data_IF_169771073700
#
_entry.id   IF_169771073700
#
_cell.length_a   1.000
_cell.length_b   1.000
_cell.length_c   1.000
_cell.angle_alpha   90.00
_cell.angle_beta   90.00
_cell.angle_gamma   90.00
#
_symmetry.space_group_name_H-M   'P 1'
#
loop_
_entity.id
_entity.type
_entity.pdbx_description
1 polymer ?
#
# COMPACT_ATOMS: atom_id res chain seq x y z
N UNK A 1 7.58 -16.16 8.48
CA UNK A 1 6.55 -15.68 7.90
C UNK A 1 5.87 -16.64 8.10
N UNK A 2 4.40 -16.34 7.74
CA UNK A 2 3.38 -18.00 7.80
C UNK A 2 2.48 -18.08 6.47
N UNK A 3 2.25 -19.08 6.01
CA UNK A 3 0.89 -19.14 5.25
C UNK A 3 -0.20 -19.04 6.07
N UNK A 4 -1.02 -18.58 5.21
CA UNK A 4 -1.71 -18.33 5.88
C UNK A 4 -3.61 -18.68 5.71
N UNK A 5 -3.26 -20.11 4.41
CA UNK A 5 -4.21 -21.19 4.32
C UNK A 5 -3.86 -22.22 5.24
N UNK A 6 -2.48 -22.35 5.34
CA UNK A 6 -2.04 -23.64 5.88
C UNK A 6 -1.38 -23.73 7.37
N UNK A 7 -1.00 -22.34 7.45
CA UNK A 7 -0.72 -22.00 8.88
C UNK A 7 0.71 -22.33 8.82
N UNK A 8 1.17 -22.99 8.09
CA UNK A 8 2.62 -23.45 8.35
C UNK A 8 3.85 -22.43 7.93
N UNK A 9 5.28 -22.50 8.99
CA UNK A 9 6.26 -21.24 8.43
C UNK A 9 6.63 -21.43 7.04
N UNK A 10 6.82 -20.39 6.04
CA UNK A 10 7.60 -20.12 5.50
C UNK A 10 8.74 -20.14 4.91
N UNK A 11 9.03 -20.19 6.34
CA UNK A 11 10.66 -19.91 6.02
C UNK A 11 11.37 -19.47 7.71
N UNK A 12 12.33 -19.59 8.06
CA UNK A 12 13.21 -19.35 8.88
C UNK A 12 12.46 -17.96 9.10
N UNK A 13 12.53 -17.77 11.18
CA UNK A 13 12.54 -16.33 11.68
C UNK A 13 13.20 -15.10 10.99
N UNK A 14 13.11 -14.03 10.67
CA UNK A 14 13.81 -12.99 10.65
C UNK A 14 14.80 -12.33 11.30
N UNK A 15 16.02 -12.87 11.75
CA UNK A 15 16.67 -12.44 12.51
C UNK A 15 18.10 -10.96 11.93
N UNK A 16 17.68 -10.35 13.15
CA UNK A 16 19.01 -9.26 12.90
C UNK A 16 18.47 -7.85 13.86
N UNK A 17 17.25 -7.84 13.99
CA UNK A 17 17.17 -6.99 15.44
C UNK A 17 18.12 -7.36 16.83
N UNK A 18 18.21 -6.45 17.30
CA UNK A 18 19.12 -6.78 19.24
C UNK A 18 17.72 -6.20 19.90
N UNK A 19 16.72 -5.75 19.69
CA UNK A 19 15.28 -5.88 20.88
C UNK A 19 14.22 -6.38 20.14
N UNK A 20 13.12 -5.95 21.28
CA UNK A 20 11.89 -6.58 20.59
C UNK A 20 11.44 -5.39 19.31
N UNK A 21 10.76 -7.11 18.24
CA UNK A 21 10.51 -5.59 17.50
C UNK A 21 8.57 -5.63 17.63
N UNK A 22 8.84 -4.00 17.76
CA UNK A 22 7.27 -2.93 18.08
C UNK A 22 6.38 -3.34 16.72
N UNK A 23 6.97 -3.17 15.67
CA UNK A 23 5.61 -3.33 14.48
C UNK A 23 6.46 -3.51 13.19
N UNK A 24 5.61 -4.59 12.15
CA UNK A 24 6.11 -4.95 10.70
C UNK A 24 5.31 -4.32 9.93
N UNK A 25 5.52 -4.06 8.63
CA UNK A 25 4.62 -3.86 7.42
C UNK A 25 5.30 -4.40 5.81
N UNK A 26 4.08 -4.58 5.40
CA UNK A 26 4.90 -5.02 3.83
C UNK A 26 4.69 -3.77 3.06
N UNK A 27 5.48 -3.95 2.10
CA UNK A 27 5.80 -2.77 1.07
C UNK A 27 4.03 -2.95 0.37
N UNK A 28 3.75 -1.59 -0.22
CA UNK A 28 2.24 -2.01 -1.20
C UNK A 28 2.60 -3.42 -2.88
N UNK A 29 3.82 -3.24 -2.63
CA UNK A 29 3.70 -4.46 -3.94
C UNK A 29 4.32 -5.65 -3.42
N UNK A 30 4.27 -5.72 -1.88
CA UNK A 30 4.81 -7.41 -1.30
C UNK A 30 6.16 -7.48 -1.13
N UNK A 31 6.95 -7.24 -2.12
CA UNK A 31 8.14 -7.61 -2.10
C UNK A 31 9.17 -7.53 -1.06
N UNK A 32 9.14 -6.08 -0.40
CA UNK A 32 9.62 -5.82 0.61
C UNK A 32 8.94 -5.95 2.24
N UNK A 33 9.39 -6.33 2.86
CA UNK A 33 8.47 -6.11 4.70
C UNK A 33 9.76 -5.18 5.36
N UNK A 34 9.12 -3.99 6.02
CA UNK A 34 10.03 -3.20 6.72
C UNK A 34 9.33 -3.67 8.40
N UNK A 35 10.65 -3.85 9.21
CA UNK A 35 10.55 -3.83 10.95
C UNK A 35 10.83 -2.63 11.29
N UNK A 36 10.53 -2.44 12.55
CA UNK A 36 11.16 -1.35 13.49
C UNK A 36 11.27 -2.21 14.89
N UNK A 37 11.97 -1.40 15.99
CA UNK A 37 12.43 -2.31 17.29
C UNK A 37 12.86 -1.18 18.43
N UNK A 38 12.75 -1.78 19.48
CA UNK A 38 13.09 -1.23 20.97
C UNK A 38 15.32 -0.95 20.61
N UNK A 39 15.65 -1.33 19.94
CA UNK A 39 17.17 -0.89 19.15
C UNK A 39 17.15 0.17 18.84
N UNK A 40 16.06 0.88 18.39
CA UNK A 40 16.53 1.97 17.85
C UNK A 40 16.73 2.19 15.94
N UNK A 41 16.09 0.95 15.86
CA UNK A 41 16.47 0.99 14.13
C UNK A 41 15.24 0.50 13.54
N UNK A 42 15.26 0.63 12.25
CA UNK A 42 14.42 0.37 11.27
C UNK A 42 14.80 -0.73 9.99
N UNK A 43 14.83 -1.83 10.12
CA UNK A 43 15.01 -2.87 9.02
C UNK A 43 14.07 -3.05 8.04
N UNK A 44 14.78 -3.71 6.75
CA UNK A 44 14.14 -3.72 5.25
C UNK A 44 14.38 -5.16 4.83
N UNK A 45 13.36 -6.26 4.68
CA UNK A 45 13.89 -7.58 4.22
C UNK A 45 13.10 -7.65 3.13
N UNK A 46 13.52 -8.59 2.22
CA UNK A 46 12.92 -9.17 0.72
C UNK A 46 12.41 -10.07 1.45
N UNK A 47 10.85 -9.72 1.10
CA UNK A 47 9.69 -10.56 1.43
C UNK A 47 9.93 -12.05 0.90
N UNK A 48 10.50 -12.55 -0.24
CA UNK A 48 10.53 -13.91 -0.44
C UNK A 48 12.10 -14.93 0.25
N UNK A 49 12.24 -14.07 0.16
CA UNK A 49 14.15 -14.64 0.56
C UNK A 49 13.99 -14.75 2.43
N UNK A 50 13.98 -13.22 2.46
CA UNK A 50 14.04 -13.13 4.43
C UNK A 50 15.29 -12.20 4.19
N UNK A 51 16.01 -12.41 3.49
CA UNK A 51 17.89 -11.52 3.42
C UNK A 51 16.97 -10.42 3.78
N UNK A 52 18.36 -10.02 4.56
CA UNK A 52 18.22 -8.37 4.98
C UNK A 52 18.29 -7.69 3.70
N UNK A 53 17.58 -6.05 3.36
CA UNK A 53 17.85 -4.96 2.46
C UNK A 53 18.98 -4.42 3.09
N UNK A 54 19.98 -4.05 2.96
CA UNK A 54 21.10 -3.42 3.15
C UNK A 54 21.22 -2.80 4.87
N UNK A 55 21.81 -2.14 5.18
CA UNK A 55 22.49 -1.64 7.02
C UNK A 55 20.98 -1.34 7.05
N UNK A 56 21.05 -1.68 8.67
CA UNK A 56 19.43 -0.76 9.56
C UNK A 56 19.65 0.56 9.50
N UNK A 57 18.51 1.21 8.86
CA UNK A 57 17.94 2.33 9.01
C UNK A 57 18.14 3.18 10.71
N UNK A 58 19.44 4.25 10.54
CA UNK A 58 19.96 4.63 12.26
C UNK A 58 19.41 6.46 12.10
N UNK A 59 18.65 6.57 13.14
CA UNK A 59 18.95 8.30 13.20
C UNK A 59 18.00 8.53 14.82
N UNK A 60 16.86 7.34 15.33
CA UNK A 60 16.00 7.63 15.95
C UNK A 60 16.85 7.23 17.40
N UNK A 61 16.62 8.41 18.72
CA UNK A 61 17.53 7.74 19.79
C UNK A 61 17.17 6.80 20.96
N UNK A 62 15.60 6.40 20.46
CA UNK A 62 14.75 5.92 21.30
C UNK A 62 13.90 4.51 20.61
N UNK A 63 13.43 3.48 20.90
CA UNK A 63 12.49 3.00 20.64
C UNK A 63 11.60 3.59 19.37
N UNK A 64 11.73 2.60 18.20
CA UNK A 64 10.76 2.76 17.34
C UNK A 64 9.27 1.90 17.32
N UNK A 65 8.42 2.83 17.67
CA UNK A 65 7.31 1.73 18.05
C UNK A 65 6.51 2.06 16.57
N UNK A 66 6.52 2.75 15.36
CA UNK A 66 5.51 2.66 14.58
C UNK A 66 6.33 2.59 13.06
N UNK A 67 5.85 1.83 12.27
CA UNK A 67 6.61 1.96 10.85
C UNK A 67 5.65 1.85 10.09
N UNK A 68 5.50 2.35 8.56
CA UNK A 68 4.43 2.12 7.64
C UNK A 68 5.19 2.35 6.25
N UNK A 69 5.11 2.04 5.07
CA UNK A 69 5.12 2.85 3.94
C UNK A 69 4.56 3.43 3.08
N UNK A 70 5.07 4.34 2.52
CA UNK A 70 4.17 4.97 1.24
C UNK A 70 3.15 4.41 0.79
N UNK A 71 1.94 4.63 0.11
CA UNK A 71 1.29 3.99 -0.74
C UNK A 71 2.12 3.90 -1.95
N UNK A 72 2.90 4.29 -2.93
CA UNK A 72 3.72 4.08 -3.82
C UNK A 72 5.24 3.48 -3.16
N UNK A 73 5.08 2.96 -2.16
CA UNK A 73 6.64 2.10 -1.64
C UNK A 73 7.90 2.93 -1.86
N UNK A 74 7.95 4.13 -2.33
CA UNK A 74 9.18 4.92 -2.41
C UNK A 74 9.64 5.76 -1.06
N UNK A 75 8.72 5.49 0.15
CA UNK A 75 9.18 6.22 1.09
C UNK A 75 8.84 5.34 2.57
N UNK A 76 9.44 5.32 3.77
CA UNK A 76 8.93 4.69 5.25
C UNK A 76 8.66 6.01 5.88
N UNK A 77 7.36 5.87 6.72
CA UNK A 77 7.66 6.56 7.93
C UNK A 77 7.88 5.95 9.47
N UNK A 78 8.10 6.76 10.02
CA UNK A 78 8.36 5.92 11.53
C UNK A 78 7.80 6.79 12.56
N UNK A 79 7.66 6.39 13.55
CA UNK A 79 7.17 7.28 15.00
C UNK A 79 8.10 6.71 16.06
N UNK A 80 8.83 7.37 17.10
CA UNK A 80 9.47 6.61 18.45
C UNK A 80 9.04 7.45 19.24
N UNK A 81 9.59 6.84 20.38
CA UNK A 81 9.62 7.36 21.74
C UNK A 81 10.37 8.28 21.72
N UNK A 82 11.23 8.81 21.37
CA UNK A 82 12.24 9.88 21.30
C UNK A 82 11.19 11.36 21.22
N UNK A 83 9.94 11.36 20.36
CA UNK A 83 9.47 12.34 20.20
C UNK A 83 9.35 12.60 18.79
N UNK A 84 9.71 11.93 17.77
CA UNK A 84 10.22 12.25 16.68
C UNK A 84 9.28 11.03 15.59
N UNK A 85 8.96 11.96 14.64
CA UNK A 85 8.84 10.97 13.07
C UNK A 85 9.68 11.36 11.72
N UNK A 86 10.06 10.21 11.77
CA UNK A 86 11.14 10.04 10.15
C UNK A 86 10.56 9.62 8.89
N UNK A 87 10.49 10.59 7.94
CA UNK A 87 10.67 9.63 6.70
C UNK A 87 11.85 9.30 5.83
N UNK A 88 11.68 8.68 4.99
CA UNK A 88 13.40 7.47 4.65
C UNK A 88 13.12 7.18 3.30
N UNK A 89 13.46 7.61 2.38
CA UNK A 89 13.76 7.11 0.82
C UNK A 89 13.74 5.75 0.65
N UNK A 90 13.40 5.18 0.55
CA UNK A 90 13.42 3.46 0.07
C UNK A 90 14.05 3.31 -1.53
N UNK A 91 16.17 3.62 -1.44
CA UNK A 91 16.53 3.14 -2.56
C UNK A 91 16.03 1.52 -2.81
N UNK A 92 15.18 1.18 -3.65
CA UNK A 92 15.35 0.13 -4.34
C UNK A 92 16.29 0.13 -5.66
N UNK A 93 17.82 0.37 -5.41
CA UNK A 93 18.88 -0.92 -6.01
C UNK A 93 18.58 -0.37 -7.36
N UNK A 94 18.44 0.94 -8.29
CA UNK A 94 19.04 1.59 -9.32
C UNK A 94 19.77 2.21 -9.08
N UNK A 95 21.30 1.96 -8.86
CA UNK A 95 22.04 2.85 -9.43
C UNK A 95 22.57 4.06 -8.37
N UNK A 96 23.57 4.01 -7.59
CA UNK A 96 24.66 4.99 -7.18
C UNK A 96 24.42 6.42 -7.96
N UNK A 97 24.23 7.43 -7.24
CA UNK A 97 25.01 8.28 -7.03
C UNK A 97 25.21 9.19 -5.92
N UNK A 98 26.02 9.73 -5.13
CA UNK A 98 25.56 10.21 -4.01
C UNK A 98 25.55 11.49 -4.09
N UNK A 99 24.38 12.64 -3.34
CA UNK A 99 24.86 13.67 -3.10
C UNK A 99 23.86 14.34 -2.66
N UNK A 100 23.69 14.62 -1.07
CA UNK A 100 22.80 15.83 -0.36
C UNK A 100 21.42 16.44 -0.74
N UNK A 101 20.85 16.41 0.14
CA UNK A 101 19.89 16.91 0.86
C UNK A 101 19.68 18.54 0.23
N UNK A 102 18.05 18.81 -0.47
CA UNK A 102 17.44 19.64 0.56
C UNK A 102 15.80 19.44 -0.05
N UNK A 103 14.92 19.77 1.27
CA UNK A 103 13.89 20.24 0.87
C UNK A 103 13.17 20.67 0.42
N UNK A 104 12.18 20.47 -0.08
CA UNK A 104 11.19 21.32 -0.57
C UNK A 104 9.79 21.22 0.45
N UNK A 105 8.90 21.71 0.85
CA UNK A 105 7.99 20.99 1.01
C UNK A 105 6.72 21.77 -0.07
N UNK A 106 5.76 20.68 -0.42
CA UNK A 106 5.37 20.98 -1.44
C UNK A 106 3.98 21.00 -0.45
N UNK A 107 3.23 22.12 -0.35
CA UNK A 107 1.91 22.34 -0.13
C UNK A 107 1.05 22.17 -1.44
N UNK A 108 0.36 21.01 -1.47
CA UNK A 108 -0.46 20.69 -1.97
C UNK A 108 -1.97 21.35 -2.16
N UNK A 109 -2.28 22.97 -2.27
CA UNK A 109 -3.66 23.88 -2.51
C UNK A 109 -3.63 23.48 -4.23
N UNK A 110 -4.88 22.69 -3.95
CA UNK A 110 -5.85 22.16 -5.05
C UNK A 110 -7.23 22.51 -4.70
N UNK A 111 -7.24 23.86 -5.27
CA UNK A 111 -8.74 24.36 -5.30
C UNK A 111 -9.74 23.05 -5.85
N UNK A 112 -10.99 23.23 -5.06
CA UNK A 112 -12.18 22.70 -5.16
C UNK A 112 -13.20 23.17 -6.40
N UNK A 113 -13.21 22.83 -7.75
CA UNK A 113 -13.91 23.38 -8.39
C UNK A 113 -14.33 21.80 -9.27
N UNK A 114 -15.73 21.87 -9.01
CA UNK A 114 -16.36 21.04 -10.18
C UNK A 114 -15.87 19.97 -10.76
N UNK A 115 -15.29 18.33 -10.37
CA UNK A 115 -15.64 17.53 -10.63
C UNK A 115 -15.86 16.33 -10.14
N UNK A 116 -17.38 15.77 -10.41
CA UNK A 116 -18.15 14.78 -9.92
C UNK A 116 -17.48 13.19 -9.15
N UNK A 117 -17.17 13.37 -7.84
CA UNK A 117 -17.01 11.56 -7.63
C UNK A 117 -15.17 11.74 -7.21
N UNK A 118 -15.33 11.01 -6.17
CA UNK A 118 -13.70 10.59 -5.28
C UNK A 118 -13.39 9.87 -5.95
N UNK A 119 -11.61 10.25 -6.08
CA UNK A 119 -10.85 9.55 -7.55
C UNK A 119 -10.64 8.05 -6.81
N UNK A 120 -10.43 7.33 -7.16
CA UNK A 120 -10.21 5.66 -6.28
C UNK A 120 -8.45 5.40 -6.67
N UNK A 121 -8.49 4.80 -5.25
CA UNK A 121 -7.32 4.52 -5.34
C UNK A 121 -6.62 2.97 -5.85
N UNK A 122 -7.14 2.46 -7.16
CA UNK A 122 -7.19 1.78 -7.67
C UNK A 122 -7.00 2.00 -9.26
N UNK A 123 -6.28 1.18 -9.76
CA UNK A 123 -6.09 1.41 -11.23
C UNK A 123 -7.46 0.28 -11.93
N UNK A 124 -8.20 0.82 -12.95
CA UNK A 124 -9.26 -0.39 -13.58
C UNK A 124 -8.52 -0.62 -15.35
N UNK A 125 -8.45 -1.91 -15.74
CA UNK A 125 -7.64 -2.43 -17.18
C UNK A 125 -8.55 -1.24 -17.98
N UNK A 126 -7.85 -0.71 -18.84
CA UNK A 126 -8.42 -0.10 -20.20
C UNK A 126 -9.43 1.06 -19.88
N UNK A 127 -9.04 2.15 -18.71
CA UNK A 127 -10.39 3.24 -18.20
C UNK A 127 -9.01 3.92 -17.65
N UNK A 128 -9.04 5.42 -17.60
CA UNK A 128 -8.43 6.17 -17.08
C UNK A 128 -9.42 7.04 -15.95
N UNK A 129 -8.84 8.04 -14.89
CA UNK A 129 -9.27 9.00 -14.44
C UNK A 129 -10.63 7.90 -14.09
N UNK A 130 -11.11 7.09 -12.88
CA UNK A 130 -12.05 6.80 -12.55
C UNK A 130 -12.26 7.03 -10.90
N UNK A 131 -13.77 7.22 -10.94
CA UNK A 131 -14.08 8.02 -9.80
C UNK A 131 -15.18 7.25 -9.47
N UNK A 132 -15.49 7.19 -7.89
CA UNK A 132 -16.45 6.66 -7.48
C UNK A 132 -17.52 8.04 -6.78
N UNK A 133 -18.59 7.37 -7.68
CA UNK A 133 -19.91 8.49 -7.45
C UNK A 133 -20.70 8.34 -6.42
N UNK A 134 -21.33 9.16 -5.77
CA UNK A 134 -22.37 8.56 -4.17
C UNK A 134 -23.11 7.45 -4.41
N UNK A 135 -24.00 7.05 -5.46
CA UNK A 135 -24.89 6.52 -5.69
C UNK A 135 -24.33 5.13 -5.90
N UNK A 136 -22.64 4.87 -5.71
CA UNK A 136 -21.94 3.74 -5.43
C UNK A 136 -21.40 3.34 -6.66
N UNK A 137 -21.84 3.57 -8.36
CA UNK A 137 -20.84 3.94 -9.75
C UNK A 137 -19.48 4.45 -9.46
N UNK A 138 -18.46 2.99 -10.36
CA UNK A 138 -17.50 3.89 -10.81
C UNK A 138 -17.97 3.99 -12.37
N UNK A 139 -17.25 5.12 -12.31
CA UNK A 139 -17.26 5.99 -13.48
C UNK A 139 -15.89 5.94 -14.17
N UNK A 140 -15.45 6.19 -15.49
CA UNK A 140 -14.31 6.28 -16.09
C UNK A 140 -15.02 7.57 -17.70
N UNK A 141 -14.27 8.71 -17.51
CA UNK A 141 -15.46 9.64 -18.29
C UNK A 141 -16.96 9.72 -18.24
N UNK A 142 -17.47 9.70 -19.50
CA UNK A 142 -18.92 9.35 -19.10
C UNK A 142 -19.56 7.86 -19.22
N UNK A 143 -18.94 6.88 -18.86
CA UNK A 143 -19.28 5.56 -18.88
C UNK A 143 -19.13 4.92 -17.61
N UNK A 144 -20.29 4.44 -17.44
CA UNK A 144 -20.87 3.42 -15.82
C UNK A 144 -19.88 2.51 -15.99
N UNK A 145 -18.95 1.56 -15.09
CA UNK A 145 -18.18 0.35 -15.03
C UNK A 145 -18.87 -0.66 -14.01
N UNK A 146 -18.70 -0.75 -13.01
CA UNK A 146 -19.32 -1.32 -12.07
C UNK A 146 -20.26 -1.14 -10.97
N UNK A 147 -21.24 -1.40 -9.96
CA UNK A 147 -21.48 -0.84 -8.67
C UNK A 147 -21.30 -0.93 -7.28
N UNK A 148 -20.25 -0.36 -6.37
CA UNK A 148 -20.12 -0.81 -5.67
C UNK A 148 -20.59 -0.38 -4.17
N UNK A 149 -21.08 -2.00 -3.78
CA UNK A 149 -22.20 -2.03 -2.72
C UNK A 149 -21.31 -0.97 -1.29
N UNK A 150 -22.37 -0.19 -0.53
CA UNK A 150 -22.24 0.43 0.04
C UNK A 150 -21.06 0.50 1.69
N UNK A 151 -20.97 -1.12 1.72
CA UNK A 151 -19.81 -1.83 2.66
C UNK A 151 -18.35 -1.68 1.95
N UNK A 152 -17.94 -1.50 1.02
CA UNK A 152 -16.67 -1.99 0.15
C UNK A 152 -16.64 -0.26 -0.77
N UNK A 153 -17.19 0.48 -0.10
CA UNK A 153 -16.49 1.98 -1.38
C UNK A 153 -15.32 2.51 -0.27
N UNK A 154 -15.34 2.53 0.78
CA UNK A 154 -14.35 3.09 1.62
C UNK A 154 -12.88 2.03 1.60
N UNK A 155 -13.24 0.51 1.28
CA UNK A 155 -11.85 -0.15 1.08
C UNK A 155 -11.55 -0.40 -0.52
N UNK A 156 -11.97 0.59 -1.35
CA UNK A 156 -11.81 1.29 -2.82
C UNK A 156 -11.39 2.53 -3.01
N UNK A 157 -11.87 3.43 -2.02
CA UNK A 157 -11.36 5.33 -1.89
C UNK A 157 -9.55 4.78 -1.08
N UNK A 158 -9.87 3.99 -0.27
CA UNK A 158 -8.60 4.06 0.86
C UNK A 158 -8.15 2.31 0.96
N UNK A 159 -7.72 2.25 -0.62
CA UNK A 159 -7.25 0.46 -0.11
C UNK A 159 -6.52 0.34 1.04
N UNK A 160 -5.26 1.44 1.52
CA UNK A 160 -4.45 1.16 2.37
C UNK A 160 -5.19 1.44 4.08
N UNK A 161 -5.82 0.44 4.50
CA UNK A 161 -5.80 0.76 5.76
C UNK A 161 -5.01 0.27 6.62
N UNK A 162 -3.86 1.20 7.72
CA UNK A 162 -3.34 0.72 8.58
C UNK A 162 -3.77 -0.34 10.08
N UNK A 163 -4.75 -0.41 9.97
CA UNK A 163 -5.56 -1.21 11.26
C UNK A 163 -6.46 -2.15 10.83
N UNK A 164 -6.55 -3.32 11.11
CA UNK A 164 -7.69 -3.94 10.69
C UNK A 164 -9.12 -3.85 11.39
N UNK A 165 -9.83 -3.39 10.85
CA UNK A 165 -11.17 -3.12 11.30
C UNK A 165 -12.25 -4.04 11.92
N UNK A 166 -12.84 -3.69 13.08
CA UNK A 166 -13.32 -4.84 12.99
C UNK A 166 -15.17 -4.50 13.39
N UNK A 167 -15.55 -3.52 12.16
CA UNK A 167 -16.72 -3.28 11.21
C UNK A 167 -16.50 -3.75 9.81
N UNK A 168 -17.51 -4.49 9.59
CA UNK A 168 -17.41 -4.53 7.69
C UNK A 168 -17.04 -3.75 6.23
N UNK A 169 -17.78 -2.05 7.00
CA UNK A 169 -17.68 -0.70 6.26
C UNK A 169 -16.19 -0.42 6.21
N UNK A 170 -15.21 -0.59 6.85
CA UNK A 170 -14.13 -0.13 6.94
C UNK A 170 -13.36 -1.30 6.51
N UNK A 171 -13.17 -2.54 5.49
CA UNK A 171 -12.50 -3.70 5.06
C UNK A 171 -11.64 -3.21 3.83
N UNK A 172 -10.60 -3.48 4.12
CA UNK A 172 -9.55 -3.10 2.61
C UNK A 172 -10.52 -4.10 1.99
N UNK A 173 -10.48 -3.58 -0.16
CA UNK A 173 -11.84 -4.19 -0.66
C UNK A 173 -10.77 -4.36 -1.87
N UNK A 174 -10.38 -5.34 -1.85
CA UNK A 174 -9.27 -5.95 -3.60
C UNK A 174 -10.26 -6.35 -4.74
N UNK A 175 -10.12 -6.00 -5.32
CA UNK A 175 -10.60 -6.15 -7.03
C UNK A 175 -9.95 -6.93 -7.38
N UNK A 176 -10.50 -8.39 -8.28
CA UNK A 176 -9.60 -8.48 -9.05
C UNK A 176 -9.87 -8.71 -10.00
N UNK A 177 -9.31 -8.31 -11.34
CA UNK A 177 -9.11 -7.92 -12.57
C UNK A 177 -9.17 -8.74 -13.91
N UNK A 178 -8.10 -9.78 -13.06
CA UNK A 178 -7.64 -11.33 -13.96
C UNK A 178 -8.61 -11.98 -15.38
N UNK A 179 -10.34 -11.71 -15.33
CA UNK A 179 -11.11 -11.69 -15.67
C UNK A 179 -12.05 -10.52 -15.83
N UNK A 180 -11.84 -9.45 -16.30
CA UNK A 180 -12.28 -8.23 -16.51
C UNK A 180 -12.49 -8.15 -18.03
N UNK A 181 -13.68 -8.21 -18.28
CA UNK A 181 -14.00 -7.47 -19.41
C UNK A 181 -14.78 -6.59 -19.78
N UNK A 182 -14.68 -6.24 -20.67
CA UNK A 182 -15.29 -5.10 -21.49
C UNK A 182 -15.56 -4.73 -22.58
N UNK A 183 -17.06 -4.54 -23.05
CA UNK A 183 -17.05 -4.28 -24.90
C UNK A 183 -18.58 -3.31 -25.28
N UNK A 184 -18.88 -3.33 -26.03
CA UNK A 184 -20.28 -2.86 -26.68
C UNK A 184 -21.38 -3.47 -26.28
N UNK A 185 -20.99 -4.66 -26.55
CA UNK A 185 -22.45 -5.44 -25.65
C UNK A 185 -22.02 -6.92 -24.70
N UNK A 186 -22.76 -7.26 -23.81
CA UNK A 186 -22.51 -8.17 -22.98
C UNK A 186 -22.42 -9.29 -23.44
N UNK A 187 -23.19 -9.72 -24.49
CA UNK A 187 -23.26 -10.94 -25.19
C UNK A 187 -21.79 -11.61 -26.13
N UNK A 188 -21.52 -10.91 -26.63
CA UNK A 188 -19.81 -10.70 -26.71
C UNK A 188 -19.15 -11.30 -26.24
N UNK A 189 -18.79 -10.67 -24.96
CA UNK A 189 -17.82 -10.76 -23.69
C UNK A 189 -18.05 -11.87 -22.92
N UNK A 190 -18.97 -12.66 -22.92
CA UNK A 190 -19.65 -13.83 -22.15
C UNK A 190 -19.06 -15.21 -23.13
N UNK A 191 -18.78 -14.90 -24.73
CA UNK A 191 -18.55 -15.89 -25.05
C UNK A 191 -16.94 -16.65 -24.65
N UNK A 192 -16.22 -15.60 -24.71
CA UNK A 192 -14.38 -16.20 -24.97
C UNK A 192 -14.45 -16.11 -23.09
N UNK A 193 -15.41 -16.51 -22.23
CA UNK A 193 -14.71 -16.88 -20.98
C UNK A 193 -15.19 -18.41 -20.59
N UNK A 194 -16.05 -18.97 -21.88
CA UNK A 194 -16.12 -20.51 -21.72
C UNK A 194 -15.47 -20.99 -22.45
N UNK A 195 -14.01 -21.07 -22.68
CA UNK A 195 -13.20 -22.32 -23.79
C UNK A 195 -11.91 -22.76 -22.84
#
# INVERSE_FOLDING_TARGET
LWDAETGEPLGEPLHGHQGQVNAVAFSPDSSIIVSCSWDQTIRLWDACTGEPLGEPLRGHQHSVSAVGFSPDGLRIVSGSLDGTTRLWDVDTGKSANNSDHSGSESTCSGSLEDMEGTPLGISVPGFELCSLVDDGWVKSSEKFLFWVPPNNRHGLIYPHLLTMPTTGEYRATRLDFTRFHFGGSWTNVCKDAIL
#
